data_IF_741810767088
#
_entry.id   IF_741810767088
#
_cell.length_a   1.000
_cell.length_b   1.000
_cell.length_c   1.000
_cell.angle_alpha   90.00
_cell.angle_beta   90.00
_cell.angle_gamma   90.00
#
_symmetry.space_group_name_H-M   'P 1'
#
loop_
_entity.id
_entity.type
_entity.pdbx_description
1 polymer ?
#
# COMPACT_ATOMS: atom_id res chain seq x y z
N UNK A 1 -40.77 -4.99 -8.62
CA UNK A 1 -39.72 -5.50 -9.82
C UNK A 1 -38.38 -5.22 -8.62
N UNK A 2 -37.21 -6.44 -8.40
CA UNK A 2 -36.04 -6.61 -7.90
C UNK A 2 -35.28 -5.77 -8.60
N UNK A 3 -34.73 -4.40 -8.02
CA UNK A 3 -33.84 -3.46 -8.67
C UNK A 3 -32.63 -4.66 -8.76
N UNK A 4 -32.24 -4.70 -9.77
CA UNK A 4 -30.92 -5.42 -9.54
C UNK A 4 -29.69 -4.64 -9.24
N UNK A 5 -29.13 -5.12 -7.96
CA UNK A 5 -28.13 -4.27 -7.45
C UNK A 5 -26.88 -4.55 -8.28
N UNK A 6 -26.12 -3.76 -9.12
CA UNK A 6 -25.17 -3.44 -9.79
C UNK A 6 -23.81 -3.34 -8.96
N UNK A 7 -23.96 -3.22 -7.91
CA UNK A 7 -22.61 -2.54 -7.55
C UNK A 7 -22.51 -2.86 -5.98
N UNK A 8 -20.97 -2.97 -5.34
CA UNK A 8 -21.02 -3.28 -4.07
C UNK A 8 -21.74 -1.93 -3.13
N UNK A 9 -21.05 -0.46 -3.35
CA UNK A 9 -21.60 0.69 -3.13
C UNK A 9 -23.23 0.53 -2.84
N UNK A 10 -24.06 0.35 -3.59
CA UNK A 10 -25.43 0.29 -3.80
C UNK A 10 -25.83 -0.75 -2.70
N UNK A 11 -25.18 -2.32 -3.06
CA UNK A 11 -25.65 -3.25 -1.95
C UNK A 11 -25.73 -3.00 -0.63
N UNK A 12 -24.59 -2.24 -0.22
CA UNK A 12 -24.16 -1.60 1.21
C UNK A 12 -25.03 -0.28 1.96
N UNK A 13 -26.10 0.38 0.55
CA UNK A 13 -26.67 1.63 0.58
C UNK A 13 -27.71 1.08 1.50
N UNK A 14 -28.12 -0.08 0.21
CA UNK A 14 -29.63 -0.38 0.37
C UNK A 14 -29.83 -1.59 1.93
N UNK A 15 -28.35 -1.65 2.25
CA UNK A 15 -28.78 -2.43 3.18
C UNK A 15 -28.49 -1.39 5.09
N UNK A 16 -28.86 0.32 4.44
CA UNK A 16 -28.80 1.20 5.73
C UNK A 16 -27.34 0.82 6.31
N UNK A 17 -26.58 0.42 4.94
CA UNK A 17 -24.61 0.28 6.12
C UNK A 17 -24.21 1.39 5.28
N UNK A 18 -23.27 2.61 6.07
CA UNK A 18 -22.28 3.45 6.09
C UNK A 18 -20.92 2.46 5.86
N UNK A 19 -19.95 2.53 5.11
CA UNK A 19 -18.75 2.11 4.49
C UNK A 19 -17.89 2.72 4.33
N UNK A 20 -16.16 2.58 4.57
CA UNK A 20 -15.47 2.45 3.74
C UNK A 20 -14.35 1.48 3.13
N UNK A 21 -13.63 2.35 1.95
CA UNK A 21 -13.25 1.37 1.37
C UNK A 21 -11.73 1.74 1.26
N UNK A 22 -10.97 0.92 1.38
CA UNK A 22 -9.41 1.13 0.94
C UNK A 22 -8.86 -0.12 0.12
N UNK A 23 -7.58 0.26 -1.03
CA UNK A 23 -6.89 -0.26 -1.37
C UNK A 23 -5.68 -1.02 -0.40
N UNK A 24 -5.58 -1.80 -0.24
CA UNK A 24 -4.42 -3.02 0.82
C UNK A 24 -3.42 -3.38 -0.22
N UNK A 25 -3.67 -3.18 -1.94
CA UNK A 25 -2.47 -4.28 -2.59
C UNK A 25 -1.37 -4.28 -2.26
N UNK A 26 -0.98 -2.53 -2.75
CA UNK A 26 0.21 -2.56 -3.09
C UNK A 26 0.62 -1.36 -1.77
N UNK A 27 -0.53 -0.50 -0.72
CA UNK A 27 -0.35 0.54 0.01
C UNK A 27 -1.88 0.57 0.50
N UNK A 28 -2.05 0.70 1.79
CA UNK A 28 -3.58 1.21 2.33
C UNK A 28 -3.68 2.39 1.76
N UNK A 29 -4.54 2.63 1.31
CA UNK A 29 -5.12 4.23 0.28
C UNK A 29 -6.59 3.84 0.60
N UNK A 30 -7.12 5.14 1.02
CA UNK A 30 -8.55 5.13 0.95
C UNK A 30 -8.82 5.86 -0.63
N UNK A 31 -9.53 4.82 -1.15
CA UNK A 31 -10.79 4.61 -1.91
C UNK A 31 -11.89 5.62 -1.38
N UNK A 32 -11.98 6.91 -1.87
CA UNK A 32 -13.53 7.37 -1.89
C UNK A 32 -14.79 7.01 -2.73
N UNK A 33 -16.19 7.58 -2.10
CA UNK A 33 -17.32 7.33 -2.59
C UNK A 33 -17.17 7.21 -3.94
N UNK A 34 -16.89 8.29 -4.29
CA UNK A 34 -17.48 8.57 -5.78
C UNK A 34 -16.05 8.10 -7.04
N UNK A 35 -15.42 7.76 -6.41
CA UNK A 35 -13.45 7.32 -6.73
C UNK A 35 -14.27 5.37 -6.93
N UNK A 36 -14.81 5.11 -6.18
CA UNK A 36 -15.08 3.51 -5.84
C UNK A 36 -16.31 3.53 -6.79
N UNK A 37 -17.35 4.49 -6.43
CA UNK A 37 -18.60 4.17 -7.78
C UNK A 37 -18.37 4.01 -8.98
N UNK A 38 -17.17 5.30 -9.62
CA UNK A 38 -16.73 5.00 -10.81
C UNK A 38 -15.76 3.98 -11.51
N UNK A 39 -15.44 3.24 -9.88
CA UNK A 39 -15.00 2.16 -10.30
C UNK A 39 -15.62 0.72 -11.17
N UNK A 40 -16.83 0.72 -10.01
CA UNK A 40 -17.89 -0.49 -10.14
C UNK A 40 -18.83 0.24 -11.58
N UNK A 41 -18.77 1.03 -11.92
CA UNK A 41 -19.54 1.60 -13.08
C UNK A 41 -19.18 1.93 -14.26
N UNK A 42 -17.44 1.04 -13.91
CA UNK A 42 -16.59 0.91 -15.33
C UNK A 42 -16.17 2.21 -15.87
N UNK A 43 -16.65 3.45 -15.21
CA UNK A 43 -15.79 4.66 -15.84
C UNK A 43 -14.56 4.86 -15.50
N UNK A 44 -14.09 4.44 -14.47
CA UNK A 44 -12.31 4.45 -13.93
C UNK A 44 -11.80 3.01 -14.11
N UNK A 45 -10.16 3.37 -14.07
CA UNK A 45 -9.75 2.09 -14.46
C UNK A 45 -9.15 2.13 -12.89
N UNK A 46 -9.14 0.43 -12.46
CA UNK A 46 -8.31 0.56 -10.66
C UNK A 46 -7.71 1.43 -10.66
N UNK A 47 -7.40 2.19 -9.55
CA UNK A 47 -5.83 2.94 -9.91
C UNK A 47 -4.59 2.16 -9.50
N UNK A 48 -5.03 0.98 -8.33
CA UNK A 48 -3.43 0.56 -7.81
C UNK A 48 -3.48 -0.90 -7.97
N UNK A 49 -3.66 -1.15 -9.11
CA UNK A 49 -3.68 -3.24 -9.32
C UNK A 49 -2.61 -3.23 -8.97
N UNK A 50 -2.43 -4.98 -8.57
CA UNK A 50 -1.47 -5.62 -8.07
C UNK A 50 -1.75 -7.15 -8.47
N UNK A 51 -0.79 -7.78 -9.64
CA UNK A 51 -1.06 -9.19 -10.37
C UNK A 51 -2.45 -8.80 -10.64
N UNK A 52 -3.10 -7.82 -11.49
CA UNK A 52 -4.19 -7.73 -12.36
C UNK A 52 -5.38 -7.97 -11.19
N UNK A 53 -5.24 -7.69 -9.83
CA UNK A 53 -6.31 -7.89 -9.20
C UNK A 53 -6.87 -6.60 -8.70
N UNK A 54 -7.77 -6.02 -8.27
CA UNK A 54 -7.91 -4.98 -6.61
C UNK A 54 -8.17 -5.76 -5.79
N UNK A 55 -7.35 -4.84 -4.59
CA UNK A 55 -6.99 -5.93 -3.72
C UNK A 55 -7.57 -4.77 -2.26
N UNK A 56 -9.30 -5.02 -1.93
CA UNK A 56 -9.60 -4.29 -1.10
C UNK A 56 -9.94 -4.39 0.19
N UNK A 57 -10.17 -3.78 1.10
CA UNK A 57 -11.06 -3.64 2.38
C UNK A 57 -11.89 -3.02 2.33
N UNK A 58 -13.24 -3.51 3.02
CA UNK A 58 -14.66 -2.93 2.77
C UNK A 58 -14.70 -3.33 4.21
N UNK A 59 -15.26 -1.74 5.06
CA UNK A 59 -15.19 -1.53 6.31
C UNK A 59 -16.47 -1.11 6.31
N UNK A 60 -17.48 -1.36 6.90
CA UNK A 60 -18.95 -1.37 7.20
C UNK A 60 -19.51 -1.28 8.37
N UNK A 61 -20.36 -0.56 8.53
CA UNK A 61 -21.44 -0.93 9.78
C UNK A 61 -23.21 -0.40 9.06
N UNK A 62 -24.15 -0.92 10.22
CA UNK A 62 -25.06 -0.54 10.57
C UNK A 62 -25.55 0.68 10.79
N UNK A 63 -26.11 1.60 10.31
CA UNK A 63 -26.16 3.46 10.93
C UNK A 63 -26.74 3.50 11.83
N UNK A 64 -27.66 2.44 12.47
CA UNK A 64 -28.19 2.32 13.74
C UNK A 64 -27.33 1.89 15.15
N UNK A 65 -26.05 1.25 14.22
CA UNK A 65 -25.31 0.15 15.70
C UNK A 65 -24.10 0.53 14.92
N UNK A 66 -23.14 1.60 15.15
CA UNK A 66 -22.27 2.15 14.36
C UNK A 66 -20.57 1.53 15.29
N UNK A 67 -21.28 1.33 16.42
CA UNK A 67 -20.08 0.33 17.14
C UNK A 67 -19.45 -0.91 16.64
N UNK A 68 -20.11 -1.75 15.62
CA UNK A 68 -19.83 -2.83 15.45
C UNK A 68 -19.51 -3.20 14.12
N UNK A 69 -18.37 -2.83 13.37
CA UNK A 69 -18.38 -2.79 12.11
C UNK A 69 -17.54 -4.44 11.66
N UNK A 70 -18.18 -4.40 10.42
CA UNK A 70 -18.01 -5.26 9.72
C UNK A 70 -16.68 -5.08 8.73
N UNK A 71 -15.87 -6.27 8.25
CA UNK A 71 -14.70 -6.20 7.55
C UNK A 71 -15.06 -7.26 6.48
N UNK A 72 -14.71 -6.81 4.99
CA UNK A 72 -14.35 -7.94 3.96
C UNK A 72 -13.39 -7.35 3.73
N UNK A 73 -12.55 -8.51 3.14
CA UNK A 73 -11.12 -8.29 1.96
C UNK A 73 -11.37 -8.88 1.05
N UNK A 74 -11.54 -8.43 -0.11
CA UNK A 74 -11.94 -8.63 -1.15
C UNK A 74 -10.75 -8.76 -2.15
N UNK A 75 -10.77 -9.76 -2.89
CA UNK A 75 -9.64 -9.84 -4.58
C UNK A 75 -10.59 -10.37 -5.33
N UNK A 76 -10.52 -9.23 -5.92
CA UNK A 76 -11.42 -9.18 -7.61
C UNK A 76 -10.89 -8.90 -8.97
N UNK A 77 -10.83 -9.73 -9.85
CA UNK A 77 -9.84 -10.22 -10.68
C UNK A 77 -9.89 -8.68 -11.98
N UNK A 78 -9.23 -7.73 -12.64
CA UNK A 78 -8.94 -6.89 -13.27
C UNK A 78 -9.03 -7.28 -15.05
N UNK A 79 -9.99 -6.29 -15.27
CA UNK A 79 -9.30 -7.15 -17.77
C UNK A 79 -8.14 -6.17 -17.62
N UNK A 80 -7.96 -6.81 -19.08
CA UNK A 80 -6.65 -5.87 -19.79
C UNK A 80 -6.64 -4.36 -20.18
N UNK A 81 -7.34 -3.92 -19.90
CA UNK A 81 -7.90 -2.57 -19.37
C UNK A 81 -7.65 -1.88 -18.31
N UNK A 82 -7.48 -3.09 -16.81
CA UNK A 82 -7.37 -2.62 -15.39
C UNK A 82 -9.03 -2.16 -15.18
N UNK A 83 -9.93 -2.25 -15.94
CA UNK A 83 -11.53 -2.25 -15.08
C UNK A 83 -11.44 -3.83 -14.18
N UNK A 84 -12.79 -3.04 -13.56
CA UNK A 84 -12.75 -4.01 -12.46
C UNK A 84 -13.71 -4.95 -13.01
N UNK A 85 -14.10 -6.53 -12.89
CA UNK A 85 -14.45 -7.40 -13.91
C UNK A 85 -15.99 -7.39 -13.09
N UNK A 86 -16.65 -6.81 -13.78
CA UNK A 86 -18.30 -6.96 -13.40
C UNK A 86 -18.83 -8.21 -13.03
N UNK A 87 -18.56 -9.29 -13.84
CA UNK A 87 -18.78 -10.82 -13.72
C UNK A 87 -18.37 -11.01 -12.27
N UNK A 88 -17.40 -11.26 -12.17
CA UNK A 88 -16.77 -11.76 -10.47
C UNK A 88 -17.23 -10.63 -9.55
N UNK A 89 -17.84 -9.45 -9.54
CA UNK A 89 -18.32 -8.36 -8.33
C UNK A 89 -19.30 -8.97 -7.93
N UNK A 90 -20.08 -9.33 -9.09
CA UNK A 90 -22.06 -9.57 -9.13
C UNK A 90 -22.21 -11.04 -9.02
N UNK A 91 -21.15 -12.06 -9.46
CA UNK A 91 -21.32 -13.45 -8.46
C UNK A 91 -20.81 -13.14 -7.12
N UNK A 92 -19.38 -11.99 -6.68
CA UNK A 92 -19.46 -12.00 -5.40
C UNK A 92 -20.73 -11.62 -4.03
N UNK A 93 -21.87 -10.96 -5.06
CA UNK A 93 -22.56 -10.53 -4.28
C UNK A 93 -23.91 -11.24 -4.25
N UNK A 94 -23.86 -11.87 -5.33
CA UNK A 94 -24.87 -13.34 -5.64
C UNK A 94 -24.62 -14.00 -4.11
N UNK A 95 -23.61 -14.09 -4.23
CA UNK A 95 -23.33 -15.62 -3.05
C UNK A 95 -23.15 -15.06 -1.40
N UNK A 96 -23.20 -13.12 -1.37
CA UNK A 96 -23.61 -12.61 -0.05
C UNK A 96 -25.20 -13.00 0.21
N UNK A 97 -25.65 -12.34 -0.92
CA UNK A 97 -27.36 -12.39 -0.52
C UNK A 97 -27.73 -13.73 -0.34
N UNK A 98 -27.14 -15.22 -1.03
CA UNK A 98 -27.56 -16.21 -0.69
C UNK A 98 -27.19 -16.69 0.77
N UNK A 99 -25.93 -15.93 1.30
CA UNK A 99 -25.69 -16.56 2.54
C UNK A 99 -26.06 -15.39 3.72
N UNK A 100 -26.32 -14.33 3.27
CA UNK A 100 -26.69 -13.19 4.53
C UNK A 100 -28.39 -13.15 4.44
N UNK A 101 -29.05 -12.95 3.33
CA UNK A 101 -30.21 -12.60 2.60
C UNK A 101 -30.19 -11.35 2.80
N UNK A 102 -31.52 -10.34 3.39
CA UNK A 102 -31.78 -9.31 2.68
C UNK A 102 -31.01 -8.10 4.18
N UNK A 103 -30.45 -8.75 4.83
CA UNK A 103 -30.04 -8.03 5.92
C UNK A 103 -28.52 -8.38 6.33
N UNK A 104 -27.75 -7.42 5.62
CA UNK A 104 -25.89 -7.89 5.15
C UNK A 104 -25.61 -7.44 7.15
N UNK A 105 -26.18 -6.39 7.76
CA UNK A 105 -25.84 -6.18 8.86
C UNK A 105 -26.12 -6.75 10.20
N UNK A 106 -27.26 -7.87 10.30
CA UNK A 106 -27.58 -8.31 11.24
C UNK A 106 -26.54 -9.52 11.56
N UNK A 107 -27.01 -9.62 12.87
CA UNK A 107 -26.12 -10.79 13.93
C UNK A 107 -25.98 -11.88 12.79
N UNK A 108 -24.88 -12.63 12.28
CA UNK A 108 -24.73 -13.53 11.37
C UNK A 108 -24.55 -14.51 12.16
N UNK A 109 -25.23 -15.81 11.68
CA UNK A 109 -24.88 -16.89 12.88
C UNK A 109 -23.74 -17.75 12.30
N UNK A 110 -23.35 -18.65 13.34
CA UNK A 110 -22.06 -19.23 12.75
C UNK A 110 -21.75 -19.75 11.30
N UNK A 111 -22.73 -20.07 11.11
CA UNK A 111 -23.44 -20.92 9.37
C UNK A 111 -23.16 -20.43 8.35
N UNK A 112 -23.90 -18.99 8.67
CA UNK A 112 -23.87 -17.95 7.66
C UNK A 112 -22.45 -17.50 7.15
N UNK A 113 -21.76 -17.37 8.43
CA UNK A 113 -20.12 -16.77 8.30
C UNK A 113 -19.15 -17.85 7.64
N UNK A 114 -19.61 -19.44 7.94
CA UNK A 114 -19.15 -20.26 7.65
C UNK A 114 -19.34 -20.28 5.82
N UNK A 115 -20.24 -20.00 5.27
CA UNK A 115 -20.87 -20.21 4.06
C UNK A 115 -20.48 -18.61 3.11
N UNK A 116 -20.31 -17.54 3.90
CA UNK A 116 -19.37 -16.20 3.72
C UNK A 116 -18.33 -16.98 3.23
N UNK A 117 -17.36 -17.55 4.26
CA UNK A 117 -15.72 -17.76 4.06
C UNK A 117 -15.45 -18.51 2.68
N UNK A 118 -17.07 -19.56 2.47
CA UNK A 118 -16.60 -20.27 1.28
C UNK A 118 -16.29 -19.65 -0.22
N UNK A 119 -16.78 -18.02 -0.32
CA UNK A 119 -16.92 -16.95 -1.29
C UNK A 119 -15.05 -16.93 -2.08
N UNK A 120 -15.21 -17.20 -3.17
CA UNK A 120 -13.60 -17.20 -3.74
C UNK A 120 -13.22 -16.10 -3.89
N UNK A 121 -13.81 -14.81 -3.78
CA UNK A 121 -13.37 -13.71 -3.70
C UNK A 121 -13.09 -13.12 -2.50
N UNK A 122 -13.12 -13.99 -1.67
CA UNK A 122 -12.72 -13.36 -0.06
C UNK A 122 -11.18 -14.11 0.23
N UNK A 123 -10.48 -13.24 0.79
CA UNK A 123 -9.54 -13.91 1.40
C UNK A 123 -8.62 -13.24 2.51
N UNK A 124 -7.60 -13.80 3.39
CA UNK A 124 -6.93 -13.16 4.63
C UNK A 124 -5.57 -12.70 4.01
N UNK A 125 -5.64 -11.09 4.37
CA UNK A 125 -4.93 -10.58 4.25
C UNK A 125 -3.30 -10.82 5.28
N UNK A 126 -1.99 -10.55 4.94
CA UNK A 126 -1.01 -10.74 6.18
C UNK A 126 -1.89 -9.91 7.46
N UNK A 127 -0.55 -10.06 8.47
CA UNK A 127 -0.95 -9.90 9.83
C UNK A 127 -0.32 -8.29 9.45
N UNK A 128 0.40 -7.82 8.71
CA UNK A 128 0.60 -6.77 8.71
C UNK A 128 0.08 -5.68 8.67
N UNK A 129 -0.74 -6.46 7.32
CA UNK A 129 -1.74 -5.77 6.32
C UNK A 129 -3.19 -5.84 6.99
N UNK A 130 -3.63 -6.55 8.11
CA UNK A 130 -4.38 -6.14 9.07
C UNK A 130 -4.49 -5.30 10.37
N UNK A 131 -2.94 -5.09 10.83
CA UNK A 131 -2.58 -4.42 11.51
C UNK A 131 -2.32 -2.83 11.53
N UNK A 132 -2.36 -3.18 10.31
CA UNK A 132 -2.17 -1.57 9.33
C UNK A 132 -3.48 -0.78 9.35
N UNK A 133 -4.29 -1.54 8.64
CA UNK A 133 -5.97 -1.33 8.60
C UNK A 133 -6.40 -1.14 9.79
N UNK A 134 -6.34 -1.50 11.22
CA UNK A 134 -6.87 -1.59 12.08
C UNK A 134 -6.21 -0.24 13.04
N UNK A 135 -5.12 -0.03 12.89
CA UNK A 135 -4.51 1.30 13.53
C UNK A 135 -5.21 2.18 12.56
N UNK A 136 -5.21 2.42 11.29
CA UNK A 136 -5.68 3.28 10.69
C UNK A 136 -7.60 3.68 10.94
N UNK A 137 -8.21 2.17 11.17
CA UNK A 137 -9.19 2.23 11.83
C UNK A 137 -9.92 3.14 12.55
N UNK A 138 -8.84 2.50 13.99
CA UNK A 138 -8.75 3.31 15.55
C UNK A 138 -9.00 4.91 15.29
N UNK A 139 -7.54 5.21 14.56
CA UNK A 139 -7.82 6.58 14.40
C UNK A 139 -8.83 7.40 13.67
N UNK A 140 -9.65 6.57 12.59
CA UNK A 140 -10.22 7.20 11.99
C UNK A 140 -11.96 7.72 12.91
N UNK A 141 -12.08 6.36 13.38
CA UNK A 141 -13.02 6.41 14.51
C UNK A 141 -12.61 7.12 15.67
N UNK A 142 -11.92 7.81 15.97
CA UNK A 142 -11.09 8.22 17.15
C UNK A 142 -11.26 7.49 18.40
N UNK A 143 -10.88 6.21 18.44
CA UNK A 143 -10.45 5.16 19.59
C UNK A 143 -9.27 5.45 20.00
N UNK A 144 -9.19 4.76 20.62
CA UNK A 144 -7.84 4.85 21.58
C UNK A 144 -7.23 3.64 21.28
N UNK A 145 -5.64 3.93 20.93
CA UNK A 145 -4.85 2.79 20.27
C UNK A 145 -5.09 1.53 20.81
N UNK A 146 -4.28 0.11 20.38
CA UNK A 146 -3.79 -0.62 21.00
C UNK A 146 -2.96 -1.09 22.66
N UNK A 147 -3.50 -1.98 23.17
CA UNK A 147 -2.48 -1.89 24.34
C UNK A 147 -0.96 -2.18 24.04
N UNK A 148 -0.53 -2.18 22.71
CA UNK A 148 0.75 -2.25 22.57
C UNK A 148 1.53 -1.09 22.51
N UNK A 149 0.45 0.24 22.18
CA UNK A 149 1.00 1.12 21.40
C UNK A 149 2.29 2.06 22.48
N UNK A 150 1.62 1.76 24.42
CA UNK A 150 2.41 2.37 25.13
C UNK A 150 4.35 1.93 25.22
N UNK A 151 4.22 0.61 24.80
CA UNK A 151 5.51 0.27 25.16
C UNK A 151 6.15 0.85 23.79
N UNK A 152 6.18 0.62 22.80
CA UNK A 152 6.44 1.12 21.47
C UNK A 152 6.99 2.95 21.81
N UNK A 153 5.97 3.24 22.00
CA UNK A 153 6.16 4.89 22.27
C UNK A 153 7.24 5.29 23.26
N UNK A 154 7.66 4.44 24.49
CA UNK A 154 8.29 4.36 25.69
C UNK A 154 9.62 3.78 24.60
N UNK A 155 9.64 2.59 23.70
CA UNK A 155 10.21 3.11 23.14
C UNK A 155 11.45 3.86 22.64
N UNK A 156 10.80 4.37 21.68
CA UNK A 156 10.91 5.49 20.70
C UNK A 156 11.47 6.90 21.96
N UNK A 157 10.69 6.63 22.52
CA UNK A 157 11.13 8.08 23.52
C UNK A 157 12.54 7.63 24.62
N UNK A 158 13.39 6.12 24.53
CA UNK A 158 13.99 6.08 25.24
C UNK A 158 15.11 6.20 24.10
N UNK A 159 15.34 5.29 23.06
CA UNK A 159 16.06 5.92 21.79
C UNK A 159 16.27 7.36 21.75
N UNK A 160 15.60 8.29 21.68
CA UNK A 160 15.84 9.89 21.08
C UNK A 160 16.68 10.19 22.30
N UNK A 161 16.47 9.94 23.99
CA UNK A 161 17.33 10.73 24.53
C UNK A 161 18.97 10.04 24.88
N UNK A 162 19.26 9.31 23.95
CA UNK A 162 20.49 8.61 24.00
C UNK A 162 21.03 7.98 25.65
N UNK A 163 20.00 7.44 26.38
CA UNK A 163 20.10 7.19 27.68
C UNK A 163 21.26 5.77 28.36
N UNK A 164 22.57 5.90 28.19
CA UNK A 164 23.15 4.55 28.42
C UNK A 164 22.79 3.59 29.41
N UNK A 165 21.14 3.85 29.40
CA UNK A 165 20.63 2.90 30.70
C UNK A 165 19.60 2.71 29.85
N UNK A 166 19.61 2.64 28.94
CA UNK A 166 18.38 2.52 27.94
C UNK A 166 19.04 0.64 27.42
N UNK A 167 17.98 -0.37 28.27
CA UNK A 167 18.82 -1.84 27.47
C UNK A 167 18.41 -1.96 26.07
N UNK A 168 19.67 -1.98 24.94
CA UNK A 168 19.66 -2.27 23.98
C UNK A 168 18.68 -3.41 23.48
N UNK A 169 17.93 -4.37 24.86
CA UNK A 169 17.64 -5.24 24.54
C UNK A 169 15.99 -5.20 24.53
N UNK A 170 15.25 -4.14 24.62
CA UNK A 170 13.44 -4.11 24.52
C UNK A 170 13.08 -4.27 23.89
N UNK A 171 13.68 -4.78 22.40
CA UNK A 171 13.16 -3.93 21.26
C UNK A 171 12.24 -5.56 21.26
N UNK A 172 12.38 -6.76 21.98
CA UNK A 172 11.82 -7.46 22.20
C UNK A 172 10.14 -7.74 22.42
N UNK A 173 10.27 -6.38 23.11
CA UNK A 173 9.03 -6.09 23.99
C UNK A 173 7.55 -5.57 22.53
N UNK A 174 8.33 -5.21 21.63
CA UNK A 174 7.39 -4.33 20.82
C UNK A 174 6.56 -5.49 19.28
N UNK A 175 5.30 -4.64 19.97
CA UNK A 175 4.32 -6.03 19.28
C UNK A 175 4.04 -4.93 17.95
N UNK A 176 4.06 -6.23 16.44
CA UNK A 176 3.58 -5.42 15.40
C UNK A 176 2.43 -4.57 15.26
N UNK A 177 1.58 -5.07 16.02
CA UNK A 177 0.19 -3.92 16.40
C UNK A 177 0.86 -2.50 16.55
N UNK A 178 1.65 -2.90 17.93
CA UNK A 178 2.03 -1.21 18.31
C UNK A 178 2.82 -0.09 18.04
N UNK A 179 3.54 -0.97 16.71
CA UNK A 179 4.45 -0.09 15.20
C UNK A 179 3.20 0.48 14.29
N UNK A 180 2.92 -0.42 14.28
CA UNK A 180 1.38 0.36 13.30
C UNK A 180 0.41 1.01 14.01
N UNK A 181 0.01 1.26 15.65
CA UNK A 181 -0.51 2.58 16.14
C UNK A 181 0.29 3.46 16.01
N UNK A 182 1.63 3.36 16.40
CA UNK A 182 2.82 4.59 16.29
C UNK A 182 2.58 4.78 14.95
N UNK A 183 2.80 4.67 14.29
CA UNK A 183 2.73 5.04 12.72
C UNK A 183 1.43 5.34 12.31
N UNK A 184 0.28 5.09 12.44
CA UNK A 184 -1.31 5.52 11.91
C UNK A 184 -1.49 7.34 12.77
N UNK A 185 -0.94 7.27 14.05
CA UNK A 185 -0.41 8.34 14.65
C UNK A 185 0.24 9.67 14.76
N UNK A 186 1.55 9.24 14.33
CA UNK A 186 2.29 10.57 13.96
C UNK A 186 1.97 11.68 13.68
N UNK A 187 1.14 11.58 12.73
CA UNK A 187 0.03 13.49 12.51
C UNK A 187 -0.66 13.94 13.61
N UNK A 188 -0.75 13.31 14.42
CA UNK A 188 -1.78 13.60 15.80
C UNK A 188 -0.80 13.76 16.83
N UNK A 189 0.57 13.30 16.77
CA UNK A 189 1.43 13.08 17.99
C UNK A 189 2.90 13.76 17.63
N UNK A 190 2.86 15.18 17.82
CA UNK A 190 3.93 15.55 17.52
C UNK A 190 5.29 15.51 18.38
N UNK A 191 5.24 15.00 19.35
CA UNK A 191 6.02 14.55 20.56
C UNK A 191 6.79 12.97 19.71
N UNK A 192 6.10 12.29 19.76
CA UNK A 192 6.13 10.78 19.15
C UNK A 192 7.18 10.95 17.91
N UNK A 193 6.34 11.81 16.96
CA UNK A 193 7.37 12.54 15.80
C UNK A 193 8.31 12.97 15.61
N UNK A 194 8.62 13.53 16.59
CA UNK A 194 10.10 14.73 17.20
C UNK A 194 11.16 13.03 17.59
N UNK A 195 10.56 12.18 18.37
CA UNK A 195 11.22 11.02 18.97
C UNK A 195 11.22 10.13 17.88
N UNK A 196 10.83 10.04 16.91
CA UNK A 196 10.94 9.04 16.55
C UNK A 196 11.87 9.47 15.21
N UNK A 197 11.71 10.62 14.43
CA UNK A 197 12.86 11.64 14.19
C UNK A 197 14.36 11.76 14.33
N UNK A 198 14.25 11.49 15.76
CA UNK A 198 15.53 11.88 16.23
C UNK A 198 16.11 10.64 16.23
N UNK A 199 15.55 9.15 16.47
CA UNK A 199 16.36 7.89 16.64
C UNK A 199 16.09 7.24 15.62
N UNK A 200 15.60 7.11 14.43
CA UNK A 200 15.33 6.67 13.18
C UNK A 200 16.71 5.69 12.45
N UNK A 201 17.66 6.50 12.11
CA UNK A 201 18.70 6.26 11.14
C UNK A 201 19.78 5.40 12.74
N UNK A 202 19.27 5.44 13.81
CA UNK A 202 20.00 4.58 14.67
C UNK A 202 19.15 2.99 15.73
N UNK A 203 17.80 3.11 14.81
CA UNK A 203 17.07 1.64 15.05
C UNK A 203 18.15 0.68 14.31
N UNK A 204 17.86 -0.49 15.17
CA UNK A 204 18.21 -1.62 14.67
C UNK A 204 17.78 -2.20 13.95
N UNK A 205 18.05 -3.02 12.88
CA UNK A 205 17.33 -3.82 11.83
C UNK A 205 16.09 -4.43 11.84
N UNK A 206 16.17 -4.85 13.58
CA UNK A 206 15.24 -6.00 13.83
C UNK A 206 14.09 -4.96 14.11
N UNK A 207 13.97 -3.48 14.24
CA UNK A 207 12.86 -2.39 14.64
C UNK A 207 12.23 -1.73 13.21
N UNK A 208 13.44 -1.75 12.67
CA UNK A 208 13.75 -0.88 11.59
C UNK A 208 12.30 -1.45 10.46
N UNK A 209 12.81 -2.73 9.71
CA UNK A 209 12.47 -3.39 8.95
C UNK A 209 10.76 -3.01 9.30
N UNK A 210 10.04 -4.20 10.73
CA UNK A 210 8.64 -3.53 10.62
C UNK A 210 8.12 -2.55 10.90
N UNK A 211 8.76 -1.31 11.11
CA UNK A 211 8.52 -0.25 11.13
C UNK A 211 8.45 0.58 9.98
N UNK A 212 8.89 0.19 8.98
CA UNK A 212 9.18 0.50 7.54
C UNK A 212 7.81 0.01 7.04
N UNK A 213 7.27 -1.19 7.12
CA UNK A 213 5.97 -1.61 6.79
C UNK A 213 4.71 -1.14 6.89
N UNK A 214 4.71 -0.51 8.72
CA UNK A 214 3.71 0.10 9.37
C UNK A 214 4.19 1.80 8.70
N UNK A 215 4.97 2.13 8.34
CA UNK A 215 5.07 3.32 7.81
C UNK A 215 4.63 3.70 6.28
N UNK A 216 5.07 2.92 5.59
CA UNK A 216 4.81 2.82 3.89
C UNK A 216 3.18 2.40 4.00
N UNK A 217 2.15 2.39 5.08
CA UNK A 217 0.62 2.52 5.14
C UNK A 217 0.64 3.58 5.71
N UNK A 218 1.12 4.76 5.73
CA UNK A 218 0.95 6.19 6.51
C UNK A 218 1.38 7.01 5.69
N UNK A 219 1.14 8.43 5.73
CA UNK A 219 1.59 9.33 5.54
C UNK A 219 2.64 9.90 6.49
N UNK A 220 3.89 10.17 6.23
CA UNK A 220 5.03 10.41 7.34
C UNK A 220 5.18 12.31 7.00
N UNK A 221 4.48 12.39 8.88
CA UNK A 221 4.76 13.96 8.73
C UNK A 221 5.97 14.79 8.64
N UNK A 222 5.80 15.96 8.11
CA UNK A 222 6.94 16.89 7.96
C UNK A 222 8.15 16.71 8.37
N UNK A 223 8.40 16.58 9.94
CA UNK A 223 9.97 16.35 10.46
C UNK A 223 10.54 15.09 10.36
N UNK A 224 9.50 14.05 10.37
CA UNK A 224 10.03 12.47 10.04
C UNK A 224 10.45 12.31 8.19
N UNK A 225 9.38 12.66 7.42
CA UNK A 225 9.73 13.12 5.82
C UNK A 225 11.32 13.76 5.86
N UNK A 226 11.65 14.95 6.39
CA UNK A 226 12.60 15.68 6.51
C UNK A 226 13.90 15.17 7.34
N UNK A 227 13.67 14.36 7.94
CA UNK A 227 14.78 12.99 8.92
C UNK A 227 14.75 12.23 7.57
N UNK A 228 14.14 11.42 7.01
CA UNK A 228 14.13 10.18 6.14
C UNK A 228 14.50 10.87 5.05
N UNK A 229 14.08 12.29 4.22
CA UNK A 229 14.76 12.38 3.17
C UNK A 229 16.73 12.57 3.39
N UNK A 230 16.82 13.49 4.39
CA UNK A 230 18.19 13.72 4.79
C UNK A 230 18.97 12.50 5.22
N UNK A 231 18.41 11.33 5.87
CA UNK A 231 19.37 9.76 6.24
C UNK A 231 18.96 9.35 4.54
N UNK A 232 18.24 9.31 3.79
CA UNK A 232 18.14 8.87 2.54
C UNK A 232 19.55 9.48 1.74
N UNK A 233 19.96 11.13 1.42
CA UNK A 233 21.21 11.48 1.17
C UNK A 233 22.50 10.97 1.88
N UNK A 234 22.49 10.89 2.67
CA UNK A 234 23.81 9.50 2.99
C UNK A 234 24.11 8.13 3.17
N UNK A 235 22.98 7.97 2.48
CA UNK A 235 22.74 6.37 2.34
C UNK A 235 23.19 5.80 1.49
N UNK A 236 24.26 4.61 0.67
CA UNK A 236 24.89 3.65 -0.33
C UNK A 236 23.80 2.99 -0.35
N UNK A 237 23.73 1.94 -1.83
CA UNK A 237 23.02 1.01 -1.79
C UNK A 237 22.63 -0.07 -0.89
N UNK A 238 21.48 -0.64 -0.43
CA UNK A 238 21.69 -1.60 0.51
C UNK A 238 20.02 -1.95 1.39
N UNK A 239 20.13 -2.41 2.52
CA UNK A 239 18.90 -2.70 2.87
C UNK A 239 18.40 -1.71 3.40
N UNK A 240 19.37 -1.00 4.28
CA UNK A 240 19.01 0.66 5.34
C UNK A 240 18.46 1.31 4.15
N UNK A 241 18.75 1.83 3.01
CA UNK A 241 18.62 2.89 2.23
C UNK A 241 16.81 2.19 1.36
N UNK A 242 16.73 1.01 0.82
CA UNK A 242 15.12 0.04 0.22
C UNK A 242 14.44 0.32 1.72
N UNK A 243 14.74 0.46 2.75
CA UNK A 243 14.05 0.50 3.84
C UNK A 243 13.54 1.90 4.57
N UNK A 244 14.71 2.47 4.10
CA UNK A 244 13.89 4.41 3.90
C UNK A 244 12.94 4.82 2.96
N UNK A 245 13.15 4.23 1.59
CA UNK A 245 12.49 4.81 0.37
C UNK A 245 11.28 4.09 0.81
N UNK A 246 11.41 2.58 1.63
CA UNK A 246 9.61 2.13 2.22
C UNK A 246 8.81 3.33 2.77
N UNK A 247 9.72 3.74 3.87
CA UNK A 247 9.09 4.71 4.66
C UNK A 247 8.39 6.30 4.52
N UNK A 248 9.32 6.45 2.97
CA UNK A 248 8.93 7.38 2.51
C UNK A 248 7.68 7.25 0.93
N UNK A 249 7.36 6.03 0.98
CA UNK A 249 6.78 6.02 -0.05
C UNK A 249 4.94 6.52 0.11
N UNK A 250 4.45 6.82 1.58
CA UNK A 250 3.29 7.58 1.38
C UNK A 250 2.92 9.08 0.87
N UNK A 251 4.44 9.65 0.91
CA UNK A 251 4.75 11.15 0.47
C UNK A 251 5.54 11.45 -0.94
N UNK A 252 5.74 10.00 -1.66
CA UNK A 252 6.60 10.32 -2.88
C UNK A 252 5.66 10.60 -4.08
N UNK A 253 4.48 11.22 -3.47
CA UNK A 253 3.48 12.03 -4.77
C UNK A 253 4.06 13.57 -4.48
N UNK A 254 4.58 13.83 -3.43
CA UNK A 254 4.71 15.26 -2.90
C UNK A 254 6.17 15.73 -3.99
N UNK A 255 6.26 17.00 -3.94
CA UNK A 255 7.08 17.33 -5.55
C UNK A 255 8.47 17.44 -4.95
N UNK A 256 8.50 17.81 -3.57
CA UNK A 256 10.22 18.01 -3.28
C UNK A 256 10.26 16.40 -2.71
N UNK A 257 9.78 15.74 -2.15
CA UNK A 257 10.09 14.23 -2.01
C UNK A 257 10.41 13.53 -3.48
N UNK A 258 9.63 13.75 -4.20
CA UNK A 258 9.49 13.24 -5.70
C UNK A 258 10.83 13.79 -6.41
N UNK A 259 11.48 14.60 -6.25
CA UNK A 259 12.50 15.55 -7.08
C UNK A 259 13.40 14.80 -5.87
N UNK A 260 13.77 15.02 -4.94
CA UNK A 260 14.72 14.24 -3.96
C UNK A 260 15.19 12.80 -4.57
N UNK A 261 14.36 11.80 -4.39
CA UNK A 261 14.26 10.85 -5.19
C UNK A 261 14.47 10.66 -6.73
N UNK A 262 14.17 11.40 -7.11
CA UNK A 262 14.64 10.86 -8.75
C UNK A 262 15.64 11.43 -8.68
N UNK A 263 16.56 12.24 -8.29
CA UNK A 263 17.64 12.82 -8.26
C UNK A 263 18.97 12.04 -8.79
N UNK A 264 19.31 11.01 -7.43
CA UNK A 264 20.36 10.02 -8.12
C UNK A 264 19.56 8.89 -8.71
N UNK A 265 18.49 8.65 -8.78
CA UNK A 265 18.06 7.63 -9.97
C UNK A 265 18.15 7.94 -11.52
N UNK A 266 18.05 9.49 -11.66
CA UNK A 266 17.85 9.83 -12.78
C UNK A 266 19.37 10.10 -13.00
N UNK A 267 20.55 10.11 -12.49
CA UNK A 267 21.80 10.05 -12.29
C UNK A 267 22.65 9.22 -13.18
N UNK A 268 22.50 9.29 -14.84
CA UNK A 268 23.22 7.91 -15.60
C UNK A 268 24.35 7.16 -15.44
N UNK A 269 24.89 7.71 -14.42
CA UNK A 269 26.65 6.79 -14.54
C UNK A 269 26.65 6.56 -13.38
N UNK A 270 26.11 7.20 -11.99
CA UNK A 270 26.59 6.58 -10.92
C UNK A 270 24.94 6.28 -10.28
N UNK A 271 24.16 5.84 -10.66
CA UNK A 271 23.04 5.32 -10.17
C UNK A 271 23.35 3.81 -9.79
N UNK A 272 24.04 3.40 -8.58
CA UNK A 272 23.95 2.33 -7.92
C UNK A 272 22.50 2.10 -7.00
N UNK A 273 21.94 0.88 -8.11
CA UNK A 273 20.75 0.36 -6.93
C UNK A 273 20.65 -1.03 -6.88
N UNK A 274 20.15 -1.55 -5.76
CA UNK A 274 20.05 -2.94 -5.62
C UNK A 274 18.46 -3.20 -6.04
N UNK A 275 18.40 -4.92 -6.57
CA UNK A 275 17.19 -5.15 -6.74
C UNK A 275 16.02 -4.90 -5.99
N UNK A 276 16.40 -4.97 -4.19
CA UNK A 276 15.55 -4.61 -3.32
C UNK A 276 14.93 -3.33 -3.42
N UNK A 277 15.78 -2.65 -3.51
CA UNK A 277 15.01 -0.75 -4.12
C UNK A 277 14.10 -0.77 -5.46
N UNK A 278 14.70 -1.43 -6.35
CA UNK A 278 13.63 -1.32 -7.66
C UNK A 278 12.56 -2.34 -7.32
N UNK A 279 12.52 -3.06 -6.50
CA UNK A 279 11.17 -3.86 -6.29
C UNK A 279 9.91 -2.81 -5.61
N UNK A 280 10.87 -2.18 -4.34
CA UNK A 280 10.90 -1.01 -3.41
C UNK A 280 9.97 0.21 -4.24
N UNK A 281 10.74 0.72 -5.48
CA UNK A 281 10.14 1.43 -6.23
C UNK A 281 9.04 1.08 -7.19
N UNK A 282 9.17 0.36 -7.96
CA UNK A 282 8.29 -0.34 -8.85
C UNK A 282 6.74 -0.51 -7.65
N UNK A 283 7.10 -1.24 -6.71
CA UNK A 283 5.97 -2.08 -5.28
C UNK A 283 4.97 -0.75 -5.10
N UNK A 284 6.20 0.05 -4.37
CA UNK A 284 5.51 1.37 -3.08
C UNK A 284 5.66 2.76 -4.35
N UNK A 285 6.50 3.21 -5.12
CA UNK A 285 7.40 4.81 -5.25
C UNK A 285 6.99 4.58 -6.63
N UNK A 286 6.09 3.82 -7.23
CA UNK A 286 5.87 4.29 -8.44
C UNK A 286 5.67 5.46 -9.14
N UNK A 287 5.17 6.46 -8.42
CA UNK A 287 5.13 7.74 -8.20
C UNK A 287 6.12 8.73 -9.00
N UNK A 288 6.89 8.27 -8.68
CA UNK A 288 8.87 8.54 -9.04
C UNK A 288 8.79 8.14 -10.61
N UNK A 289 8.37 7.33 -11.24
CA UNK A 289 8.27 7.04 -12.57
C UNK A 289 7.27 7.55 -12.97
N UNK A 290 6.42 8.46 -13.26
CA UNK A 290 5.87 9.63 -13.89
C UNK A 290 6.91 10.47 -14.44
N UNK A 291 8.08 10.98 -14.28
CA UNK A 291 8.86 11.42 -14.99
C UNK A 291 9.94 10.83 -15.85
N UNK A 292 9.52 11.40 -17.51
CA UNK A 292 10.24 9.86 -18.16
C UNK A 292 11.76 9.74 -18.44
N UNK A 293 12.42 10.69 -17.86
CA UNK A 293 13.80 10.41 -17.69
C UNK A 293 14.39 9.55 -16.18
N UNK A 294 13.60 9.70 -15.67
CA UNK A 294 13.60 8.52 -14.29
C UNK A 294 13.15 7.21 -15.00
N UNK A 295 12.13 6.92 -15.60
CA UNK A 295 11.27 5.40 -16.48
C UNK A 295 12.63 5.45 -16.51
N UNK A 296 12.88 5.56 -17.94
CA UNK A 296 14.18 5.27 -18.70
C UNK A 296 15.40 4.62 -18.23
N UNK A 297 15.55 5.41 -17.10
CA UNK A 297 16.97 4.87 -16.43
C UNK A 297 16.87 3.83 -15.18
N UNK A 298 15.28 3.82 -14.69
CA UNK A 298 14.72 3.15 -14.03
C UNK A 298 14.86 1.33 -14.64
N UNK A 299 14.20 1.42 -16.04
CA UNK A 299 13.97 0.25 -16.96
C UNK A 299 15.27 -0.01 -17.67
N UNK A 300 16.17 1.05 -17.62
CA UNK A 300 17.89 0.91 -17.59
C UNK A 300 18.41 -0.39 -16.54
N UNK A 301 18.35 0.14 -15.38
CA UNK A 301 18.89 -0.51 -13.84
C UNK A 301 17.89 -1.96 -14.08
N UNK A 302 17.17 -1.85 -14.40
CA UNK A 302 16.14 -3.14 -14.52
C UNK A 302 16.22 -4.25 -15.47
N UNK A 303 16.91 -3.58 -16.69
CA UNK A 303 17.10 -4.32 -17.81
C UNK A 303 18.83 -5.18 -17.63
N UNK A 304 19.58 -4.90 -16.29
CA UNK A 304 20.89 -5.62 -15.90
C UNK A 304 20.50 -7.14 -14.79
N UNK A 305 19.04 -6.91 -14.55
CA UNK A 305 18.74 -7.77 -13.44
C UNK A 305 18.36 -9.43 -14.41
N UNK A 306 17.86 -10.57 -13.90
CA UNK A 306 17.35 -11.44 -14.71
C UNK A 306 16.09 -11.40 -15.35
N UNK A 307 16.23 -11.72 -16.25
CA UNK A 307 15.04 -11.30 -17.23
C UNK A 307 13.88 -11.76 -16.80
N UNK A 308 13.63 -12.90 -16.06
CA UNK A 308 12.65 -13.17 -15.58
C UNK A 308 11.56 -11.78 -14.58
N UNK A 309 12.82 -11.21 -13.62
CA UNK A 309 12.82 -10.15 -12.98
C UNK A 309 12.30 -9.21 -13.65
N UNK A 310 12.85 -8.77 -14.84
CA UNK A 310 12.57 -7.84 -16.13
C UNK A 310 11.25 -7.51 -16.25
N UNK A 311 11.06 -8.86 -16.63
CA UNK A 311 9.25 -9.06 -17.29
C UNK A 311 8.54 -8.96 -16.24
N UNK A 312 8.25 -9.14 -14.85
CA UNK A 312 7.72 -9.65 -13.74
C UNK A 312 7.38 -7.48 -13.61
N UNK A 313 8.59 -7.30 -13.10
CA UNK A 313 8.36 -6.05 -13.11
C UNK A 313 8.01 -4.81 -13.86
N UNK A 314 8.29 -4.98 -15.71
CA UNK A 314 7.70 -4.42 -16.48
C UNK A 314 6.37 -4.70 -16.60
N UNK A 315 5.60 -5.70 -16.27
CA UNK A 315 4.15 -6.17 -16.47
C UNK A 315 3.37 -5.58 -15.11
N UNK A 316 3.92 -5.32 -14.27
CA UNK A 316 3.30 -4.81 -12.82
C UNK A 316 3.28 -3.36 -13.21
N UNK A 317 4.20 -2.54 -13.78
CA UNK A 317 4.28 -1.11 -14.19
C UNK A 317 3.31 -1.03 -14.89
N UNK A 318 3.10 -1.99 -15.96
CA UNK A 318 2.21 -1.68 -17.31
C UNK A 318 0.74 -1.54 -16.60
N UNK A 319 0.29 -2.30 -15.94
CA UNK A 319 -1.00 -2.76 -14.88
C UNK A 319 -1.05 -1.40 -14.77
N UNK A 320 -0.29 -0.60 -13.71
CA UNK A 320 -0.64 0.88 -13.37
C UNK A 320 -1.48 1.99 -14.12
N UNK A 321 -2.38 2.30 -14.41
CA UNK A 321 -2.88 3.72 -15.23
C UNK A 321 -2.03 4.68 -15.45
N UNK A 322 -1.32 5.20 -14.45
CA UNK A 322 -1.16 6.49 -14.49
C UNK A 322 0.34 6.52 -15.18
N UNK A 323 1.58 4.98 -15.41
CA UNK A 323 2.54 4.57 -15.92
C UNK A 323 2.10 3.70 -17.58
N UNK A 324 1.42 3.58 -17.71
CA UNK A 324 0.87 2.55 -18.78
C UNK A 324 0.97 3.20 -20.21
N UNK A 325 0.31 4.80 -20.09
CA UNK A 325 0.46 5.34 -21.72
C UNK A 325 1.98 5.84 -21.98
N UNK A 326 2.71 6.13 -20.95
CA UNK A 326 4.40 6.27 -21.17
C UNK A 326 5.36 4.79 -21.34
N UNK A 327 4.84 3.63 -20.66
CA UNK A 327 5.44 2.56 -20.86
C UNK A 327 5.07 1.91 -22.16
N UNK A 328 4.09 2.12 -23.24
CA UNK A 328 3.54 1.52 -24.40
C UNK A 328 3.97 2.62 -25.07
N UNK A 329 4.15 3.87 -24.66
CA UNK A 329 5.09 4.89 -25.98
C UNK A 329 6.39 4.54 -25.76
N UNK A 330 7.17 4.34 -24.58
CA UNK A 330 8.66 3.59 -24.89
C UNK A 330 8.63 2.18 -25.52
N UNK A 331 7.77 1.83 -25.44
CA UNK A 331 7.77 0.59 -26.06
C UNK A 331 8.00 0.90 -28.19
N UNK A 332 7.54 1.62 -28.48
CA UNK A 332 7.18 1.97 -29.57
C UNK A 332 8.88 3.07 -30.50
N UNK A 333 9.39 3.72 -29.28
CA UNK A 333 11.16 4.06 -29.50
C UNK A 333 12.19 3.11 -30.14
N UNK A 334 12.55 3.63 -31.26
CA UNK A 334 13.95 3.30 -31.51
C UNK A 334 15.01 3.73 -31.08
N UNK A 335 14.64 4.70 -30.19
CA UNK A 335 16.35 5.23 -29.17
C UNK A 335 16.52 5.13 -27.87
N UNK A 336 16.33 3.81 -28.37
CA UNK A 336 17.22 3.05 -26.53
C UNK A 336 18.26 2.77 -26.31
N UNK A 337 18.67 2.65 -25.30
CA UNK A 337 19.88 2.08 -25.11
C UNK A 337 19.99 0.59 -25.16
N UNK A 338 21.10 0.17 -25.94
CA UNK A 338 21.12 -1.33 -26.48
C UNK A 338 20.66 -1.90 -25.22
N UNK A 339 20.95 -1.95 -24.08
CA UNK A 339 20.16 -3.39 -23.11
C UNK A 339 19.13 -3.28 -22.68
N UNK A 340 18.46 -2.21 -23.27
CA UNK A 340 17.39 -1.63 -22.61
C UNK A 340 16.34 -2.53 -23.81
N UNK A 341 17.01 -1.70 -25.11
CA UNK A 341 16.08 -2.35 -26.26
C UNK A 341 16.12 -3.61 -26.14
N UNK A 342 16.80 -4.90 -25.73
CA UNK A 342 17.36 -6.20 -25.83
C UNK A 342 16.68 -6.79 -25.11
N UNK A 343 16.28 -6.11 -23.81
CA UNK A 343 15.45 -6.68 -22.77
C UNK A 343 14.21 -6.37 -23.29
N UNK A 344 13.36 -5.45 -23.95
CA UNK A 344 12.23 -5.07 -24.12
C UNK A 344 11.79 -6.03 -25.56
N UNK A 345 13.26 -6.37 -26.25
CA UNK A 345 12.91 -7.23 -27.43
C UNK A 345 12.41 -8.78 -26.47
N UNK A 346 13.23 -9.52 -26.06
CA UNK A 346 13.30 -10.52 -25.21
C UNK A 346 11.88 -10.93 -24.69
N UNK A 347 11.49 -9.52 -24.18
CA UNK A 347 10.23 -10.03 -23.15
C UNK A 347 8.90 -10.39 -24.28
N UNK A 348 9.12 -9.22 -25.63
CA UNK A 348 8.08 -9.61 -26.52
C UNK A 348 7.70 -11.05 -27.44
N UNK A 349 9.07 -11.55 -27.54
CA UNK A 349 9.18 -13.03 -27.71
C UNK A 349 9.18 -13.83 -26.84
N UNK A 350 8.83 -13.85 -25.60
CA UNK A 350 8.45 -14.78 -24.48
C UNK A 350 6.78 -14.80 -24.56
#
# INVERSE_FOLDING_TARGET
MTEVINSLGEFLQNADADYWVFDIGRRLQTLDHEQFAAIEQQRQAYPYPLQRHAWLAVCFWHRQRPQQPYLWFLKLPLDERGLLNSAARNQFLLQVMEALGAQVTAEISEAQQQQLQQNPFLFTPSEDKRAALHAQLQVRRQQPPSIHFEAVQQYFAAQANNSDSAPAQRWQDIGLQGLHDVAARLMQDANLTTQLSACYTQLPLAVLRPLTVALENTQPPPALRDALLRYFTQLNAGERRSLCLRALAGCAEQPMVSQCLRQPLAAAHDANYELDELIVIAARLWPLLDDAKALQQYLLLLSQQPHSTFTALFAELVSLPALRPQLLALLQQTNLPDALQQALQRMRSS
#
